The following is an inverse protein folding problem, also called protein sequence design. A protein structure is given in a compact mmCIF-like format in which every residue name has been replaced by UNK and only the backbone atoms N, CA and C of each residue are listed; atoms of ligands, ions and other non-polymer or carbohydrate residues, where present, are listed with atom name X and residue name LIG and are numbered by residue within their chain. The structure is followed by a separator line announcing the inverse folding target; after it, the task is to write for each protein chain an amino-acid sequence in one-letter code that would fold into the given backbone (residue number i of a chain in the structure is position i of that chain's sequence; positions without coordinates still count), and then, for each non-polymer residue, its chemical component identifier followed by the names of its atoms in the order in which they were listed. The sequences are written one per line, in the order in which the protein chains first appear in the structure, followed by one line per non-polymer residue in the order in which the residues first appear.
data_IF_994220368942
#
_entry.id   IF_994220368942
#
_cell.length_a   1.000
_cell.length_b   1.000
_cell.length_c   1.000
_cell.angle_alpha   90.00
_cell.angle_beta   90.00
_cell.angle_gamma   90.00
#
_symmetry.space_group_name_H-M   'P 1'
#
loop_
_entity.id
_entity.type
_entity.pdbx_description
1 polymer ?
#
# COMPACT_ATOMS: atom_id res chain seq x y z
N UNK A 1 12.66 11.88 -9.69
CA UNK A 1 11.79 11.12 -10.06
C UNK A 1 12.10 9.98 -9.26
N UNK A 2 11.20 9.47 -8.50
CA UNK A 2 11.52 8.03 -7.65
C UNK A 2 10.36 7.50 -7.95
N UNK A 3 10.96 6.39 -8.54
CA UNK A 3 11.00 5.02 -9.26
C UNK A 3 10.25 5.11 -10.52
N UNK A 4 10.12 3.64 -11.49
CA UNK A 4 10.30 3.60 -12.30
C UNK A 4 8.81 4.07 -13.75
N UNK A 5 8.04 5.06 -12.87
CA UNK A 5 6.81 5.72 -13.08
C UNK A 5 7.37 7.51 -13.43
N UNK A 6 8.09 7.87 -14.74
CA UNK A 6 8.22 9.20 -14.56
C UNK A 6 6.35 10.17 -15.43
N UNK A 7 5.62 9.40 -15.63
CA UNK A 7 4.49 9.89 -15.63
C UNK A 7 3.20 10.26 -14.94
N UNK A 8 3.27 11.30 -14.44
CA UNK A 8 2.83 11.99 -13.01
C UNK A 8 1.79 13.35 -13.98
N UNK A 9 1.01 13.52 -13.21
CA UNK A 9 -0.16 14.43 -13.08
C UNK A 9 -0.40 14.86 -14.51
N UNK A 10 -0.33 15.78 -15.30
CA UNK A 10 -0.95 16.76 -16.67
C UNK A 10 -0.63 15.51 -17.84
N UNK A 11 0.35 15.05 -17.44
CA UNK A 11 0.51 14.15 -19.15
C UNK A 11 0.62 12.60 -18.84
N UNK A 12 -0.22 12.04 -18.16
CA UNK A 12 -0.42 10.70 -18.30
C UNK A 12 -1.23 10.60 -19.19
N UNK A 13 -0.50 9.85 -20.63
CA UNK A 13 -0.57 8.92 -21.30
C UNK A 13 -0.75 7.80 -22.01
N UNK A 14 0.07 6.86 -21.07
CA UNK A 14 0.54 5.58 -21.46
C UNK A 14 0.04 4.71 -20.25
N UNK A 15 -0.17 3.88 -20.01
CA UNK A 15 -1.22 3.30 -18.75
C UNK A 15 0.24 2.22 -18.24
N UNK A 16 0.90 1.61 -18.91
CA UNK A 16 2.64 1.18 -18.21
C UNK A 16 3.11 2.10 -17.19
N UNK A 17 3.12 3.43 -17.67
CA UNK A 17 4.35 4.24 -16.63
C UNK A 17 3.57 5.28 -15.91
N UNK A 18 2.43 5.21 -15.66
CA UNK A 18 1.16 6.16 -15.07
C UNK A 18 1.76 5.64 -13.62
N UNK A 19 1.94 6.64 -12.80
CA UNK A 19 2.35 6.86 -11.66
C UNK A 19 0.60 7.36 -10.99
N UNK A 20 0.12 6.11 -10.29
CA UNK A 20 -1.09 6.35 -9.67
C UNK A 20 -1.22 6.64 -8.14
N UNK A 21 -2.53 7.56 -7.57
CA UNK A 21 -2.96 7.56 -6.12
C UNK A 21 -1.68 9.13 -5.68
N UNK A 22 -2.36 10.20 -6.80
CA UNK A 22 -2.31 11.87 -6.40
C UNK A 22 -3.07 11.83 -5.21
N UNK A 23 -3.96 10.80 -5.21
CA UNK A 23 -5.26 11.88 -4.67
C UNK A 23 -5.74 10.50 -4.19
N UNK A 24 -5.51 9.84 -2.68
CA UNK A 24 -6.18 8.76 -2.33
C UNK A 24 -7.18 9.16 -0.80
N UNK A 25 -8.89 8.74 -1.16
CA UNK A 25 -9.51 8.81 -0.12
C UNK A 25 -9.67 7.87 0.91
N UNK A 26 -10.26 7.49 1.82
CA UNK A 26 -10.73 6.84 2.31
C UNK A 26 -12.10 7.39 3.14
N UNK A 27 -12.60 6.95 3.97
CA UNK A 27 -13.94 7.23 4.41
C UNK A 27 -14.07 8.59 4.96
N UNK A 28 -13.28 9.05 6.10
CA UNK A 28 -13.08 10.41 6.65
C UNK A 28 -11.62 11.43 6.71
N UNK A 29 -11.06 10.61 5.71
CA UNK A 29 -9.52 10.64 5.40
C UNK A 29 -8.94 11.07 4.13
N UNK A 30 -7.61 11.40 3.91
CA UNK A 30 -7.67 11.94 2.29
C UNK A 30 -6.24 12.02 2.62
N UNK A 31 -5.13 11.22 1.63
CA UNK A 31 -3.76 11.55 1.07
C UNK A 31 -3.43 12.45 -0.29
N UNK A 32 -2.87 13.12 -0.59
CA UNK A 32 -2.04 13.98 -1.71
C UNK A 32 -0.77 14.19 -1.99
N UNK A 33 -0.25 13.78 -3.00
CA UNK A 33 0.86 13.68 -3.51
C UNK A 33 1.07 15.24 -3.94
N UNK A 34 2.07 15.85 -3.84
CA UNK A 34 2.64 17.31 -4.06
C UNK A 34 3.41 17.22 -5.23
N UNK A 35 3.59 18.21 -5.76
CA UNK A 35 4.68 18.67 -7.53
C UNK A 35 6.43 18.13 -7.30
N UNK A 36 6.40 18.85 -5.55
CA UNK A 36 7.66 18.34 -5.18
C UNK A 36 8.01 16.64 -4.91
N UNK A 37 6.56 16.08 -4.76
CA UNK A 37 6.96 14.55 -4.51
C UNK A 37 6.56 14.28 -3.48
N UNK A 38 6.32 15.54 -2.18
CA UNK A 38 5.80 15.56 -0.58
C UNK A 38 4.55 14.54 -0.52
N UNK A 39 3.79 14.69 0.35
CA UNK A 39 2.49 13.94 1.11
C UNK A 39 1.98 14.58 2.00
N UNK A 40 0.84 15.04 1.65
CA UNK A 40 -0.31 15.74 2.71
C UNK A 40 -0.97 14.62 3.20
N UNK A 41 -1.33 14.83 4.49
CA UNK A 41 -2.82 14.08 4.76
C UNK A 41 -4.05 15.04 5.96
N UNK A 42 -4.67 14.43 5.85
CA UNK A 42 -5.91 15.27 6.57
C UNK A 42 -7.02 14.53 6.85
N UNK A 43 -7.82 15.08 7.85
CA UNK A 43 -9.04 14.01 7.92
C UNK A 43 -9.17 13.68 9.12
N UNK A 44 -10.31 12.69 9.71
CA UNK A 44 -10.79 11.97 11.08
C UNK A 44 -9.30 10.63 11.33
N UNK A 45 -8.49 11.28 12.73
CA UNK A 45 -7.89 10.15 13.03
C UNK A 45 -6.56 10.00 12.36
N UNK A 46 -6.15 10.85 11.27
CA UNK A 46 -4.66 11.14 10.32
C UNK A 46 -3.52 11.95 11.05
N UNK A 47 -3.95 12.41 12.26
CA UNK A 47 -2.78 12.72 13.09
C UNK A 47 -1.60 12.17 12.98
N UNK A 48 -0.01 12.25 13.50
CA UNK A 48 0.72 11.12 13.75
C UNK A 48 0.75 10.43 14.86
N UNK A 49 0.04 10.64 15.74
CA UNK A 49 -0.47 9.64 16.90
C UNK A 49 -1.13 8.48 16.52
N UNK A 50 -2.18 8.94 15.14
CA UNK A 50 -2.81 7.93 15.15
C UNK A 50 -4.30 8.31 15.76
N UNK A 51 -4.71 9.00 16.47
CA UNK A 51 -5.65 8.71 17.53
C UNK A 51 -6.63 10.43 17.30
N UNK A 52 -5.84 11.64 16.74
CA UNK A 52 -6.29 13.15 16.50
C UNK A 52 -6.72 13.11 15.13
N UNK A 53 -7.25 13.93 14.74
CA UNK A 53 -7.51 14.57 13.27
C UNK A 53 -6.75 15.90 13.44
N UNK A 54 -6.60 15.97 11.67
CA UNK A 54 -5.83 16.83 11.15
C UNK A 54 -6.93 17.77 10.56
N UNK A 55 -7.82 18.76 10.81
CA UNK A 55 -8.13 19.51 10.08
C UNK A 55 -7.66 20.48 8.89
N UNK A 56 -6.67 20.23 8.22
CA UNK A 56 -6.29 20.73 7.05
C UNK A 56 -5.23 20.16 6.38
N UNK A 57 -5.04 20.26 5.67
CA UNK A 57 -3.84 19.28 4.65
C UNK A 57 -2.39 19.16 5.16
N UNK A 58 -1.69 18.88 6.03
CA UNK A 58 -0.94 18.73 6.73
C UNK A 58 0.56 17.73 6.25
N UNK A 59 1.44 18.64 5.69
CA UNK A 59 2.67 17.88 5.45
C UNK A 59 3.16 16.50 6.30
N UNK A 60 3.56 15.53 5.91
CA UNK A 60 3.93 13.95 6.13
C UNK A 60 5.22 14.27 6.53
N UNK A 61 5.52 15.15 7.83
CA UNK A 61 7.45 15.23 7.96
C UNK A 61 7.19 15.01 8.84
N UNK A 62 8.87 14.72 9.34
CA UNK A 62 9.13 14.62 10.88
C UNK A 62 8.89 16.08 11.82
N UNK A 63 9.21 17.26 10.94
CA UNK A 63 8.87 18.63 11.56
C UNK A 63 7.09 18.42 12.51
N UNK A 64 6.36 17.40 11.52
CA UNK A 64 4.49 17.48 11.90
C UNK A 64 4.97 16.32 12.92
N UNK A 65 5.34 15.64 13.12
CA UNK A 65 5.56 14.59 14.46
C UNK A 65 5.37 13.13 13.41
N UNK A 66 5.56 13.26 12.07
CA UNK A 66 6.15 11.87 10.95
C UNK A 66 7.33 11.37 11.05
N UNK A 67 8.03 11.10 12.35
CA UNK A 67 9.09 10.83 12.60
C UNK A 67 9.29 9.15 11.54
N UNK A 68 9.57 9.69 10.02
CA UNK A 68 10.53 8.70 9.24
C UNK A 68 12.24 9.05 9.16
N UNK A 69 13.06 8.11 8.29
CA UNK A 69 13.73 8.51 7.71
C UNK A 69 14.03 8.33 6.36
N UNK A 70 14.59 8.86 5.28
CA UNK A 70 15.13 8.84 3.97
C UNK A 70 13.91 9.64 3.32
N UNK A 71 13.76 9.25 1.73
CA UNK A 71 13.22 9.96 1.05
C UNK A 71 11.67 9.29 1.09
N UNK A 72 10.07 10.22 1.21
CA UNK A 72 9.27 9.33 0.73
C UNK A 72 8.84 8.96 -0.42
N UNK A 73 8.25 8.06 -0.73
CA UNK A 73 8.18 7.17 -1.93
C UNK A 73 6.48 7.11 -2.26
N UNK A 74 5.89 6.61 -1.59
CA UNK A 74 4.45 6.48 -1.96
C UNK A 74 3.98 6.37 -0.62
N UNK A 75 2.35 6.31 -0.45
CA UNK A 75 1.34 6.38 0.05
C UNK A 75 0.11 5.24 0.28
N UNK A 76 -0.03 4.97 0.65
CA UNK A 76 -1.68 4.06 1.03
C UNK A 76 -2.11 4.31 2.18
N UNK A 77 -3.52 3.61 2.26
CA UNK A 77 -4.82 4.08 3.28
C UNK A 77 -5.67 2.99 2.68
N UNK A 78 -6.28 2.57 4.29
CA UNK A 78 -7.77 1.83 3.89
C UNK A 78 -8.47 1.97 5.01
N UNK A 79 -9.88 1.76 5.32
CA UNK A 79 -10.66 2.35 5.98
C UNK A 79 -12.11 0.93 6.27
N UNK A 80 -12.55 1.19 7.34
CA UNK A 80 -13.78 0.07 7.56
C UNK A 80 -14.75 1.29 8.21
N UNK A 81 -14.90 2.14 8.89
CA UNK A 81 -15.65 3.49 9.27
C UNK A 81 -15.44 4.60 9.33
N UNK A 82 -16.06 5.16 10.08
CA UNK A 82 -15.91 6.98 10.20
C UNK A 82 -14.89 7.17 11.60
N UNK A 83 -14.40 5.97 12.05
CA UNK A 83 -12.94 5.87 12.81
C UNK A 83 -12.25 5.01 12.44
N UNK A 84 -12.71 4.55 11.93
CA UNK A 84 -11.39 3.31 11.37
C UNK A 84 -10.68 3.35 9.92
N UNK A 85 -9.78 4.29 10.14
CA UNK A 85 -8.61 4.71 8.76
C UNK A 85 -7.14 4.23 9.56
N UNK A 86 -6.29 3.59 8.78
CA UNK A 86 -5.12 3.50 8.92
C UNK A 86 -3.97 3.85 7.38
N UNK A 87 -2.70 4.36 7.79
CA UNK A 87 -1.94 4.50 6.53
C UNK A 87 -0.76 4.56 7.01
N UNK A 88 -0.18 4.30 5.09
CA UNK A 88 0.94 4.08 4.98
C UNK A 88 1.76 4.99 4.36
N UNK A 89 2.81 4.91 4.80
CA UNK A 89 4.17 5.70 4.32
C UNK A 89 5.13 4.47 3.60
N UNK A 90 5.53 4.85 2.57
CA UNK A 90 6.86 4.08 1.83
C UNK A 90 7.72 5.58 1.71
N UNK A 91 9.21 4.77 2.59
CA UNK A 91 10.20 5.62 2.26
C UNK A 91 10.93 4.69 1.31
N UNK A 92 12.26 5.47 1.30
CA UNK A 92 13.63 5.01 0.95
C UNK A 92 14.20 4.33 2.05
N UNK A 93 13.70 4.18 3.16
CA UNK A 93 14.57 3.91 4.93
C UNK A 93 13.61 2.83 4.89
N UNK A 94 12.31 2.28 4.31
CA UNK A 94 11.29 1.31 4.49
C UNK A 94 9.25 1.88 4.77
N UNK A 95 8.69 1.37 5.28
CA UNK A 95 7.12 1.16 5.05
C UNK A 95 6.81 1.73 6.97
N UNK A 96 6.03 2.52 6.83
CA UNK A 96 5.35 3.10 8.35
C UNK A 96 4.19 3.45 8.10
N UNK A 97 3.54 2.78 8.76
CA UNK A 97 2.24 2.89 9.22
C UNK A 97 1.78 3.56 10.89
N UNK A 98 0.53 4.42 10.45
CA UNK A 98 -0.27 4.50 11.57
C UNK A 98 -1.56 4.98 11.82
N UNK A 99 -3.07 5.15 12.38
CA UNK A 99 -3.95 4.86 12.43
C UNK A 99 -4.63 4.02 13.59
N UNK A 100 -6.00 3.67 13.25
CA UNK A 100 -6.84 2.74 13.87
C UNK A 100 -6.07 0.91 13.52
N UNK A 101 -5.31 0.45 14.37
CA UNK A 101 -5.43 -0.83 14.71
C UNK A 101 -5.59 -1.97 13.92
N UNK A 102 -5.46 -3.02 13.01
CA UNK A 102 -5.97 -3.88 12.17
C UNK A 102 -7.25 -3.38 11.09
N UNK A 103 -6.73 -2.09 10.88
CA UNK A 103 -7.24 -1.65 9.37
C UNK A 103 -7.08 -1.82 7.75
N UNK A 104 -5.67 -1.76 7.85
CA UNK A 104 -4.84 -1.81 7.18
C UNK A 104 -4.06 -2.83 6.70
N UNK A 105 -3.31 -2.65 8.07
CA UNK A 105 -2.53 -4.33 8.35
C UNK A 105 -2.79 -4.90 9.62
N UNK A 106 -2.53 -6.03 9.67
CA UNK A 106 -3.06 -6.85 11.21
C UNK A 106 -2.49 -6.07 12.22
N UNK A 107 -3.08 -6.06 13.10
CA UNK A 107 -2.59 -5.79 14.59
C UNK A 107 -0.98 -6.36 14.88
N UNK A 108 -0.96 -7.33 14.38
CA UNK A 108 0.43 -8.47 14.92
C UNK A 108 1.49 -7.78 14.53
N UNK A 109 1.54 -7.00 13.21
CA UNK A 109 2.89 -6.22 11.98
C UNK A 109 2.45 -4.82 12.94
N UNK A 110 1.38 -4.36 13.12
CA UNK A 110 1.04 -2.91 14.07
C UNK A 110 0.50 -3.19 15.10
N UNK A 111 0.99 -2.97 16.45
CA UNK A 111 -0.15 -2.97 17.59
C UNK A 111 -0.81 -1.61 17.95
N UNK A 112 0.28 -0.78 17.71
CA UNK A 112 -0.19 0.74 18.02
C UNK A 112 -0.59 1.51 17.50
N UNK A 113 -1.34 2.41 17.72
CA UNK A 113 -2.34 3.63 16.32
C UNK A 113 -0.95 4.81 15.98
N UNK A 114 0.19 4.79 17.12
CA UNK A 114 1.26 5.85 16.69
C UNK A 114 1.83 5.47 15.44
N UNK A 115 2.25 6.84 14.68
CA UNK A 115 3.27 6.87 13.09
C UNK A 115 4.71 5.68 13.93
N UNK A 116 4.90 4.66 13.12
CA UNK A 116 6.21 3.99 13.73
C UNK A 116 6.28 3.24 12.23
N UNK A 117 7.56 2.51 11.79
CA UNK A 117 8.49 1.67 11.02
C UNK A 117 7.88 0.47 11.72
N UNK A 118 7.34 -0.42 9.95
CA UNK A 118 6.61 -1.67 10.31
C UNK A 118 7.96 -2.63 10.06
N UNK A 119 8.34 -3.97 10.80
CA UNK A 119 8.90 -5.48 10.40
C UNK A 119 8.26 -6.30 10.20
N UNK A 120 8.06 -7.27 8.87
CA UNK A 120 7.65 -7.84 8.43
C UNK A 120 8.23 -9.20 8.28
N UNK A 121 8.06 -10.00 8.45
CA UNK A 121 8.94 -11.60 8.19
C UNK A 121 10.78 -10.92 8.67
N UNK A 122 10.91 -10.68 10.00
CA UNK A 122 12.03 -9.83 9.77
C UNK A 122 12.73 -9.20 9.15
N UNK A 123 12.01 -8.67 8.36
CA UNK A 123 12.38 -7.52 7.16
C UNK A 123 12.39 -6.16 7.41
N UNK A 124 13.20 -5.61 7.69
CA UNK A 124 13.26 -4.34 9.02
C UNK A 124 12.64 -2.85 7.71
N UNK A 125 12.74 -3.23 6.41
CA UNK A 125 12.08 -1.96 5.80
C UNK A 125 10.54 -2.45 5.29
N UNK A 126 9.90 -3.94 5.84
CA UNK A 126 8.81 -3.88 6.07
C UNK A 126 7.62 -4.75 4.43
N UNK A 127 8.82 -4.42 3.78
CA UNK A 127 8.41 -4.99 2.03
C UNK A 127 8.73 -6.83 2.10
N UNK A 128 7.98 -7.23 1.00
CA UNK A 128 8.96 -8.74 0.53
C UNK A 128 10.00 -8.82 0.16
N UNK A 129 10.35 -10.11 0.64
CA UNK A 129 12.40 -10.41 0.16
C UNK A 129 12.29 -9.90 -0.59
N UNK A 130 13.64 -9.65 -1.13
CA UNK A 130 13.90 -9.25 -2.70
C UNK A 130 13.71 -8.27 -3.50
N UNK A 131 12.35 -7.44 -2.04
CA UNK A 131 12.12 -6.14 -2.77
C UNK A 131 13.20 -4.55 -2.17
N UNK A 132 13.53 -4.04 -2.54
CA UNK A 132 13.64 -2.69 -2.08
C UNK A 132 12.66 -1.47 -2.33
N UNK A 133 13.10 -0.71 -0.99
CA UNK A 133 11.93 0.47 -1.06
C UNK A 133 11.62 1.18 -2.62
N UNK A 134 12.59 1.36 -2.96
CA UNK A 134 13.06 1.91 -4.23
C UNK A 134 12.24 0.91 -5.12
N UNK A 135 12.28 0.01 -5.37
CA UNK A 135 11.47 -0.93 -6.28
C UNK A 135 10.41 -0.91 -6.55
N UNK A 136 9.40 -0.19 -5.29
CA UNK A 136 7.84 0.05 -5.65
C UNK A 136 7.71 1.19 -6.62
N UNK A 137 6.97 0.73 -6.98
CA UNK A 137 6.42 1.58 -8.24
C UNK A 137 4.72 2.25 -7.96
N UNK A 138 4.39 1.16 -7.31
CA UNK A 138 2.66 1.40 -6.59
C UNK A 138 2.21 0.45 -5.36
N UNK A 139 1.59 1.24 -4.30
CA UNK A 139 1.23 0.99 -3.40
C UNK A 139 -0.09 1.05 -3.61
N UNK A 140 -1.28 0.58 -3.00
CA UNK A 140 -2.66 0.19 -2.96
C UNK A 140 -3.29 -0.23 -1.45
N UNK A 141 -3.77 0.42 -1.29
CA UNK A 141 -4.64 -0.18 0.40
C UNK A 141 -6.05 -0.26 0.12
N UNK A 142 -6.80 -0.77 0.73
CA UNK A 142 -8.49 -1.20 0.97
C UNK A 142 -8.27 -1.55 2.51
N UNK A 143 -9.20 -2.11 2.60
CA UNK A 143 -9.71 -2.84 4.37
C UNK A 143 -9.20 -4.08 4.09
N UNK A 144 -8.45 -4.11 5.76
CA UNK A 144 -7.46 -5.05 5.67
C UNK A 144 -6.21 -5.52 4.69
N UNK A 145 -6.11 -5.07 3.43
CA UNK A 145 -5.03 -5.16 2.79
C UNK A 145 -4.35 -3.91 2.14
N UNK A 146 -3.11 -4.46 2.20
CA UNK A 146 -1.74 -3.54 1.63
C UNK A 146 -1.49 -4.54 0.29
N UNK A 147 -0.79 -3.84 -0.83
CA UNK A 147 -0.67 -4.65 -1.82
C UNK A 147 0.33 -3.40 -2.37
N UNK A 148 1.12 -3.85 -3.31
CA UNK A 148 2.32 -3.44 -4.12
C UNK A 148 2.46 -3.76 -5.09
N UNK A 149 2.98 -2.99 -6.42
CA UNK A 149 3.74 -3.51 -7.79
C UNK A 149 4.89 -3.25 -7.71
N UNK A 150 5.80 -3.86 -8.26
CA UNK A 150 7.29 -3.36 -8.44
C UNK A 150 7.57 -2.89 -9.78
N UNK A 151 8.52 -2.54 -9.80
CA UNK A 151 9.20 -1.80 -11.19
C UNK A 151 9.11 -2.92 -12.21
N UNK A 152 9.30 -4.38 -11.73
CA UNK A 152 9.87 -5.01 -12.87
C UNK A 152 8.27 -5.98 -13.12
N UNK A 153 7.28 -5.91 -12.75
CA UNK A 153 6.13 -5.83 -12.76
C UNK A 153 5.00 -6.86 -11.54
N UNK A 154 6.15 -7.18 -10.51
CA UNK A 154 6.10 -7.92 -9.47
C UNK A 154 4.80 -7.28 -8.49
N UNK A 155 3.43 -8.40 -8.83
CA UNK A 155 2.38 -8.27 -7.62
C UNK A 155 2.73 -9.00 -6.31
N UNK A 156 2.30 -7.58 -5.29
CA UNK A 156 2.47 -8.52 -4.18
C UNK A 156 1.09 -8.20 -2.99
N UNK A 157 0.96 -9.31 -2.42
CA UNK A 157 -0.43 -8.79 -1.73
C UNK A 157 0.25 -8.77 0.10
N UNK A 158 -0.44 -8.16 1.25
CA UNK A 158 -0.25 -8.66 2.16
C UNK A 158 -2.08 -8.07 3.06
N UNK A 159 -2.36 -9.69 3.18
CA UNK A 159 -3.97 -8.79 3.46
C UNK A 159 -4.88 -10.34 4.28
N UNK A 160 -5.47 -9.55 5.16
CA UNK A 160 -6.33 -11.00 6.21
C UNK A 160 -7.67 -10.51 6.08
N UNK A 161 -8.11 -10.55 5.31
CA UNK A 161 -9.65 -10.50 4.75
C UNK A 161 -9.58 -10.77 3.11
N UNK A 162 -10.90 -11.64 2.65
CA UNK A 162 -11.66 -12.13 1.16
C UNK A 162 -10.85 -12.78 0.58
N UNK A 163 -9.35 -13.65 1.13
CA UNK A 163 -9.02 -14.75 0.63
C UNK A 163 -8.34 -14.29 -0.35
N UNK A 164 -7.47 -13.23 -0.27
CA UNK A 164 -6.86 -12.29 -1.24
C UNK A 164 -5.35 -12.07 -1.66
N UNK A 165 -4.73 -13.49 -0.83
CA UNK A 165 -3.13 -13.27 -1.36
C UNK A 165 -2.58 -14.01 -2.12
N UNK A 166 -3.46 -14.18 -3.30
CA UNK A 166 -3.32 -14.42 -5.05
C UNK A 166 -2.22 -15.83 -4.96
N UNK A 167 -2.08 -16.52 -4.19
CA UNK A 167 -0.74 -17.50 -4.50
C UNK A 167 -1.46 -19.37 -3.79
N UNK A 168 -2.56 -19.02 -3.79
CA UNK A 168 -3.51 -20.43 -3.00
C UNK A 168 -3.35 -20.36 -1.65
N UNK A 169 -2.19 -20.12 -1.14
CA UNK A 169 -2.68 -19.84 0.34
C UNK A 169 -3.97 -19.86 1.17
N UNK A 170 -4.27 -20.73 1.73
CA UNK A 170 -5.59 -20.13 2.91
C UNK A 170 -5.26 -19.05 3.69
N UNK A 171 -6.16 -18.17 3.74
CA UNK A 171 -6.23 -16.59 5.04
C UNK A 171 -5.96 -17.89 6.13
N UNK A 172 -5.63 -16.84 6.92
CA UNK A 172 -5.20 -17.34 8.29
C UNK A 172 -4.34 -16.64 9.33
N UNK A 173 -3.87 -16.73 10.96
CA UNK A 173 -3.11 -16.03 11.54
C UNK A 173 -1.59 -15.94 10.82
N UNK A 174 -0.60 -17.34 10.57
CA UNK A 174 0.30 -16.71 9.55
C UNK A 174 0.50 -16.45 8.62
N UNK A 175 -0.04 -16.38 7.80
CA UNK A 175 -0.26 -15.64 6.86
C UNK A 175 -1.09 -14.28 6.37
N UNK A 176 -1.86 -13.71 7.23
CA UNK A 176 -2.31 -12.47 7.96
C UNK A 176 -0.84 -11.63 7.82
N UNK A 177 -0.09 -12.37 8.22
CA UNK A 177 1.60 -11.51 8.62
C UNK A 177 2.22 -11.33 7.52
N UNK A 178 2.14 -11.67 6.44
CA UNK A 178 3.53 -12.04 5.49
C UNK A 178 3.33 -11.74 4.45
N UNK A 179 4.02 -11.31 3.31
CA UNK A 179 3.99 -10.55 2.20
C UNK A 179 3.42 -12.04 1.45
N UNK A 180 2.43 -12.28 0.09
CA UNK A 180 2.47 -13.53 -0.51
C UNK A 180 2.17 -12.90 -1.87
N UNK A 181 3.58 -13.66 -2.78
CA UNK A 181 3.68 -13.38 -4.36
C UNK A 181 2.33 -14.08 -4.69
N UNK A 182 1.94 -13.49 -5.62
CA UNK A 182 0.60 -13.92 -6.34
C UNK A 182 1.24 -14.54 -7.84
N UNK A 183 0.24 -15.42 -8.42
CA UNK A 183 0.29 -16.78 -8.70
C UNK A 183 -0.66 -16.40 -9.68
N UNK A 184 -0.62 -17.03 -11.03
CA UNK A 184 -1.73 -17.54 -12.07
C UNK A 184 -2.61 -19.13 -11.69
N UNK A 185 -3.38 -19.42 -11.67
CA UNK A 185 -4.28 -20.69 -11.60
C UNK A 185 -3.91 -21.73 -12.78
N UNK A 186 -2.66 -21.49 -14.20
CA UNK A 186 -2.18 -22.23 -14.77
C UNK A 186 -1.23 -23.44 -14.21
N UNK A 187 -1.04 -24.12 -14.56
CA UNK A 187 -0.13 -25.68 -13.95
C UNK A 187 1.13 -25.31 -13.74
N UNK A 188 1.80 -25.61 -12.38
CA UNK A 188 2.75 -25.73 -11.59
C UNK A 188 2.49 -24.06 -11.33
N UNK A 189 1.42 -23.12 -10.99
CA UNK A 189 1.19 -21.91 -9.97
C UNK A 189 2.17 -20.93 -10.36
N UNK A 190 2.78 -20.66 -12.12
CA UNK A 190 3.92 -19.49 -12.09
C UNK A 190 3.13 -17.83 -11.20
N UNK A 191 4.45 -17.56 -11.01
CA UNK A 191 3.72 -16.19 -10.74
C UNK A 191 3.48 -15.26 -11.76
N UNK A 192 2.46 -14.31 -11.03
CA UNK A 192 1.77 -13.42 -11.62
C UNK A 192 2.83 -12.03 -12.37
N UNK A 193 3.68 -12.04 -13.52
CA UNK A 193 4.39 -11.04 -13.80
C UNK A 193 3.74 -9.87 -14.81
N UNK A 194 4.98 -8.85 -14.99
CA UNK A 194 4.35 -8.03 -16.02
C UNK A 194 3.34 -6.93 -15.36
N UNK A 195 2.61 -6.61 -14.56
CA UNK A 195 1.47 -6.38 -13.45
C UNK A 195 2.14 -5.10 -13.94
N UNK A 196 1.12 -3.67 -14.08
CA UNK A 196 1.08 -2.70 -14.38
C UNK A 196 0.44 -1.51 -12.95
N UNK A 197 -0.50 -2.30 -12.91
CA UNK A 197 -1.87 -1.77 -12.06
C UNK A 197 -2.71 -2.90 -11.36
N UNK A 198 -2.15 -2.59 -9.94
CA UNK A 198 -3.29 -3.79 -9.28
C UNK A 198 -4.34 -2.68 -7.97
N UNK A 199 -5.21 -3.03 -7.99
CA UNK A 199 -6.53 -2.50 -7.51
C UNK A 199 -7.66 -3.05 -6.76
N UNK A 200 -8.40 -2.91 -6.19
CA UNK A 200 -9.52 -3.76 -6.01
C UNK A 200 -10.30 -3.16 -4.50
N UNK A 201 -11.14 -4.23 -4.17
CA UNK A 201 -12.36 -4.27 -2.68
C UNK A 201 -11.57 -4.73 -1.13
N UNK A 202 -12.93 -4.48 -0.63
CA UNK A 202 -12.29 -5.42 0.84
C UNK A 202 -12.22 -6.98 0.66
N UNK A 203 -12.71 -7.20 -0.27
CA UNK A 203 -13.01 -8.72 -0.88
C UNK A 203 -12.48 -9.17 -2.25
N UNK A 204 -12.03 -8.49 -2.89
CA UNK A 204 -11.04 -8.53 -4.17
C UNK A 204 -10.33 -7.99 -4.75
N UNK A 205 -9.64 -8.09 -5.65
CA UNK A 205 -8.22 -7.95 -6.11
C UNK A 205 -8.30 -8.03 -8.01
N UNK A 206 -7.68 -7.15 -8.95
CA UNK A 206 -7.42 -7.51 -9.80
C UNK A 206 -6.06 -6.63 -10.39
N UNK A 207 -5.42 -7.36 -11.42
CA UNK A 207 -4.45 -6.70 -11.62
C UNK A 207 -4.57 -6.63 -13.04
N UNK A 208 -3.87 -5.49 -13.86
CA UNK A 208 -3.62 -5.15 -15.15
C UNK A 208 -2.07 -5.49 -15.61
N UNK A 209 -2.11 -6.26 -16.83
CA UNK A 209 -0.63 -6.57 -17.33
C UNK A 209 -0.37 -5.73 -18.55
N UNK A 210 1.36 -5.97 -18.68
CA UNK A 210 1.54 -4.80 -19.79
C UNK A 210 0.94 -5.16 -21.08
N UNK A 211 0.70 -6.50 -21.11
CA UNK A 211 -0.14 -7.45 -22.44
C UNK A 211 -1.90 -6.78 -22.84
N UNK A 212 -2.17 -6.19 -21.87
CA UNK A 212 -3.40 -5.76 -21.77
C UNK A 212 -4.85 -6.80 -21.02
N UNK A 213 -3.79 -7.95 -20.17
CA UNK A 213 -4.71 -9.08 -19.58
C UNK A 213 -5.04 -8.69 -18.51
N UNK A 214 -6.47 -8.63 -18.01
CA UNK A 214 -6.88 -8.70 -16.51
C UNK A 214 -7.02 -9.85 -15.55
N UNK A 215 -6.53 -10.07 -14.79
CA UNK A 215 -6.65 -11.23 -13.60
C UNK A 215 -7.48 -10.54 -12.30
N UNK A 216 -8.15 -11.66 -11.91
CA UNK A 216 -9.04 -11.07 -10.57
C UNK A 216 -8.84 -12.54 -9.63
N UNK A 217 -9.52 -12.12 -8.69
CA UNK A 217 -8.93 -13.03 -7.37
C UNK A 217 -9.55 -12.28 -5.92
N UNK A 218 -10.07 -13.31 -5.05
CA UNK A 218 -11.02 -13.19 -3.60
C UNK A 218 -11.67 -13.69 -3.47
N UNK A 219 -12.90 -13.34 -2.92
CA UNK A 219 -14.27 -13.86 -2.19
C UNK A 219 -15.27 -12.60 -3.14
N UNK A 220 -15.22 -12.10 -3.23
CA UNK A 220 -16.46 -11.04 -4.08
C UNK A 220 -15.71 -10.92 -5.68
#
# INVERSE_FOLDING_TARGET
MSGCNPNTFVNSADPNTIEYDNLISVFHASLAKEKDGSFKVWGQVSNSNGTSDLLSPTLIAPGNGFNYTGTPLRVAAGSVSNTGHQFALLTTDGLYVWGTTNTLVSSTIKTTSAFGKITINGKTDGLPAGVNPSDVKMMFGSYRTLAIVTCTGDAWVLSFNGSKNGDGTAEGTTNNVIWHRVKTSLAGNPNLDNVVAMRGTPNALFALTSDGKLYTWGTG
#
